data_IF_642731786573
#
_entry.id   IF_642731786573
#
_cell.length_a   1.000
_cell.length_b   1.000
_cell.length_c   1.000
_cell.angle_alpha   90.00
_cell.angle_beta   90.00
_cell.angle_gamma   90.00
#
_symmetry.space_group_name_H-M   'P 1'
#
loop_
_entity.id
_entity.type
_entity.pdbx_description
1 polymer ?
#
# COMPACT_ATOMS: atom_id res chain seq x y z
N UNK A 1 0.33 -7.77 -18.45
CA UNK A 1 1.47 -7.05 -17.49
C UNK A 1 1.38 -8.66 -16.32
N UNK A 2 2.00 -9.33 -16.58
CA UNK A 2 2.36 -9.94 -15.02
C UNK A 2 2.68 -9.22 -13.62
N UNK A 3 2.18 -8.45 -13.00
CA UNK A 3 2.42 -7.97 -11.93
C UNK A 3 3.41 -8.82 -10.69
N UNK A 4 4.77 -8.51 -11.06
CA UNK A 4 5.63 -8.79 -9.77
C UNK A 4 5.02 -8.51 -8.26
N UNK A 5 4.87 -9.46 -7.67
CA UNK A 5 4.44 -8.95 -6.15
C UNK A 5 5.61 -8.72 -5.27
N UNK A 6 6.54 -7.85 -5.71
CA UNK A 6 7.88 -7.21 -4.53
C UNK A 6 7.22 -7.98 -2.89
N UNK A 7 8.72 -8.48 -2.50
CA UNK A 7 8.71 -8.55 -0.71
C UNK A 7 7.91 -7.20 -0.17
N UNK A 8 8.05 -6.18 -0.75
CA UNK A 8 7.22 -4.80 -0.55
C UNK A 8 6.16 -4.89 -0.49
N UNK A 9 5.67 -5.19 -1.51
CA UNK A 9 4.14 -5.25 -1.78
C UNK A 9 3.05 -6.35 -1.45
N UNK A 10 4.18 -7.38 -1.12
CA UNK A 10 3.96 -8.35 -0.50
C UNK A 10 3.38 -7.89 1.44
N UNK A 11 4.57 -7.17 1.83
CA UNK A 11 4.01 -6.63 3.40
C UNK A 11 3.32 -5.38 3.67
N UNK A 12 3.06 -5.03 2.26
CA UNK A 12 1.72 -3.35 2.10
C UNK A 12 0.47 -4.53 2.28
N UNK A 13 0.34 -5.50 1.85
CA UNK A 13 -0.99 -6.04 1.15
C UNK A 13 -1.01 -7.18 2.92
N UNK A 14 -0.17 -7.79 3.58
CA UNK A 14 0.49 -8.18 4.68
C UNK A 14 -0.55 -7.84 5.76
N UNK A 15 0.00 -5.80 5.44
CA UNK A 15 -0.66 -4.74 7.26
C UNK A 15 -1.70 -4.63 6.50
N UNK A 16 -2.32 -4.24 5.33
CA UNK A 16 -3.63 -3.84 4.84
C UNK A 16 -4.83 -5.13 5.49
N UNK A 17 -4.25 -6.50 4.69
CA UNK A 17 -5.12 -7.58 5.62
C UNK A 17 -5.19 -7.85 6.86
N UNK A 18 -4.06 -7.32 8.32
CA UNK A 18 -4.43 -6.99 9.28
C UNK A 18 -5.19 -6.84 9.91
N UNK A 19 -4.85 -5.42 9.33
CA UNK A 19 -5.30 -3.84 10.30
C UNK A 19 -6.41 -2.69 9.27
N UNK A 20 -6.95 -3.65 8.15
CA UNK A 20 -7.92 -2.68 7.88
C UNK A 20 -7.25 -1.37 6.65
N UNK A 21 -8.03 -0.85 6.21
CA UNK A 21 -7.70 0.22 5.21
C UNK A 21 -6.49 1.26 5.97
N UNK A 22 -5.61 1.28 5.35
CA UNK A 22 -4.44 2.20 5.95
C UNK A 22 -4.15 3.33 4.75
N UNK A 23 -3.61 4.57 5.70
CA UNK A 23 -3.24 5.93 5.20
C UNK A 23 -1.64 5.55 4.87
N UNK A 24 -1.23 6.31 3.95
CA UNK A 24 0.45 6.84 3.57
C UNK A 24 1.27 6.65 4.83
N UNK A 25 0.82 7.77 5.46
CA UNK A 25 1.41 8.05 6.90
C UNK A 25 1.58 7.04 8.00
N UNK A 26 0.31 5.77 8.01
CA UNK A 26 0.45 4.85 8.89
C UNK A 26 1.46 3.81 8.21
N UNK A 27 1.49 3.20 6.57
CA UNK A 27 2.35 2.77 6.16
C UNK A 27 4.48 3.03 6.46
N UNK A 28 4.03 4.34 6.34
CA UNK A 28 5.70 5.15 6.43
C UNK A 28 5.86 4.56 8.01
N UNK A 29 5.26 4.70 9.31
CA UNK A 29 5.60 3.76 10.19
C UNK A 29 5.84 2.68 10.85
N UNK A 30 5.82 1.76 9.69
CA UNK A 30 5.73 0.06 9.34
C UNK A 30 6.78 -0.61 8.61
N UNK A 31 6.82 0.53 7.72
CA UNK A 31 7.93 0.04 6.56
C UNK A 31 8.74 1.25 6.38
N UNK A 32 10.21 0.45 6.62
CA UNK A 32 11.40 1.63 6.49
C UNK A 32 11.77 2.45 5.64
N UNK A 33 10.55 3.26 4.73
CA UNK A 33 10.62 4.04 3.68
C UNK A 33 10.64 5.52 4.00
N UNK A 34 10.47 6.35 3.15
CA UNK A 34 10.48 7.88 3.29
C UNK A 34 8.98 8.02 2.73
N UNK A 35 8.09 8.95 3.18
CA UNK A 35 6.89 9.28 3.18
C UNK A 35 6.73 9.49 1.78
N UNK A 36 7.73 9.84 0.58
CA UNK A 36 7.52 10.05 -0.63
C UNK A 36 7.86 8.52 -1.22
N UNK A 37 8.23 7.91 -0.61
CA UNK A 37 8.35 6.55 -1.54
C UNK A 37 7.30 5.27 -1.15
N UNK A 38 7.04 5.88 -0.12
CA UNK A 38 5.50 4.62 0.10
C UNK A 38 4.50 5.47 -0.24
N UNK A 39 4.33 6.92 -0.91
CA UNK A 39 3.21 7.14 -1.90
C UNK A 39 3.82 6.30 -2.92
N UNK A 40 4.54 6.83 -3.95
CA UNK A 40 4.65 6.39 -4.84
C UNK A 40 4.40 4.53 -5.35
N UNK A 41 4.90 3.96 -4.38
CA UNK A 41 4.75 2.59 -3.71
C UNK A 41 3.21 2.06 -3.84
N UNK A 42 2.31 2.88 -3.17
CA UNK A 42 0.86 2.99 -3.18
C UNK A 42 0.26 3.31 -4.19
N UNK A 43 0.61 4.15 -5.17
CA UNK A 43 -0.07 5.12 -6.32
C UNK A 43 0.30 3.52 -7.24
N UNK A 44 1.55 3.13 -7.33
CA UNK A 44 1.95 1.97 -8.00
C UNK A 44 1.03 0.67 -7.49
N UNK A 45 1.04 0.16 -6.72
CA UNK A 45 0.07 -0.65 -6.32
C UNK A 45 -1.58 -0.60 -6.80
N UNK A 46 -1.94 0.58 -6.42
CA UNK A 46 -3.60 0.95 -6.73
C UNK A 46 -3.37 1.00 -8.17
N UNK A 47 -2.60 0.86 -8.79
CA UNK A 47 -2.50 1.42 -10.46
C UNK A 47 -2.75 -0.23 -11.37
N UNK A 48 -1.51 -1.09 -10.38
CA UNK A 48 -1.35 -1.86 -10.65
C UNK A 48 -3.13 -2.95 -10.57
N UNK A 49 -3.82 -2.26 -9.63
CA UNK A 49 -5.16 -3.22 -9.10
C UNK A 49 -5.19 -4.18 -7.97
N UNK A 50 -3.82 -3.54 -7.14
CA UNK A 50 -3.63 -4.81 -6.02
C UNK A 50 -4.41 -3.37 -4.61
N UNK A 51 -4.96 -3.00 -4.58
CA UNK A 51 -5.18 -1.59 -3.31
C UNK A 51 -6.28 -0.93 -4.39
N UNK A 52 -7.31 -0.36 -3.48
CA UNK A 52 -8.23 0.70 -4.10
C UNK A 52 -8.02 1.34 -2.73
N UNK A 53 -8.38 3.33 -3.49
CA UNK A 53 -8.33 4.53 -2.45
C UNK A 53 -9.40 4.39 -1.92
N UNK A 54 -9.68 4.04 -0.83
CA UNK A 54 -11.62 4.49 0.02
C UNK A 54 -11.86 5.79 0.32
N UNK A 55 -12.44 5.60 1.51
CA UNK A 55 -12.42 7.15 2.23
C UNK A 55 -11.10 7.59 2.94
N UNK A 56 -11.05 9.33 2.53
CA UNK A 56 -10.02 10.07 3.99
C UNK A 56 -8.58 9.83 3.77
N UNK A 57 -8.03 9.18 2.14
CA UNK A 57 -6.85 9.13 2.05
C UNK A 57 -6.40 7.57 2.49
N UNK A 58 -6.81 6.84 3.35
CA UNK A 58 -7.20 5.05 3.46
C UNK A 58 -6.99 4.82 1.97
N UNK A 59 -6.04 3.55 1.96
CA UNK A 59 -6.16 2.38 0.44
C UNK A 59 -6.27 1.28 1.82
N UNK A 60 -7.25 0.45 0.93
CA UNK A 60 -7.38 -0.86 0.88
C UNK A 60 -6.93 -1.80 -0.02
N UNK A 61 -7.19 -3.54 0.20
CA UNK A 61 -7.36 -4.29 -0.53
C UNK A 61 -9.00 -4.27 -1.40
N UNK A 62 -8.97 -4.56 -2.52
CA UNK A 62 -10.38 -4.77 -2.80
C UNK A 62 -11.01 -5.73 -2.31
#
# INVERSE_FOLDING_TARGET
MTITVTPLRKKVLRIMKKEGAQTVDDLVKKIPMNNASVRSLVIKMKDAGLIERVSHGKYSIP
#
